data_IF_450956398779
#
_entry.id   IF_450956398779
#
_cell.length_a   1.000
_cell.length_b   1.000
_cell.length_c   1.000
_cell.angle_alpha   90.00
_cell.angle_beta   90.00
_cell.angle_gamma   90.00
#
_symmetry.space_group_name_H-M   'P 1'
#
loop_
_entity.id
_entity.type
_entity.pdbx_description
1 polymer ?
#
# COMPACT_ATOMS: atom_id res chain seq x y z
N UNK A 1 25.54 -29.46 -6.58
CA UNK A 1 25.63 -28.19 -6.52
C UNK A 1 24.72 -28.13 -7.14
N UNK A 2 23.00 -28.04 -7.21
CA UNK A 2 21.91 -27.57 -7.74
C UNK A 2 21.71 -26.23 -8.24
N UNK A 3 22.11 -25.56 -9.11
CA UNK A 3 21.95 -24.26 -10.06
C UNK A 3 20.81 -24.05 -9.86
N UNK A 4 19.91 -23.36 -9.06
CA UNK A 4 18.60 -22.86 -9.18
C UNK A 4 18.53 -22.32 -9.98
N UNK A 5 17.86 -22.61 -11.11
CA UNK A 5 17.20 -21.96 -12.26
C UNK A 5 16.78 -20.54 -12.25
N UNK A 6 17.50 -19.26 -12.56
CA UNK A 6 17.21 -18.10 -11.85
C UNK A 6 15.20 -17.92 -12.00
N UNK A 7 14.85 -17.61 -10.87
CA UNK A 7 13.61 -17.54 -11.20
C UNK A 7 12.88 -16.58 -11.67
N UNK A 8 12.08 -16.64 -12.64
CA UNK A 8 11.65 -15.46 -13.04
C UNK A 8 9.87 -15.17 -13.52
N UNK A 9 9.81 -14.20 -13.62
CA UNK A 9 8.35 -14.12 -13.75
C UNK A 9 7.82 -13.05 -12.46
N UNK A 10 6.33 -12.64 -12.52
CA UNK A 10 5.74 -11.90 -11.25
C UNK A 10 6.28 -12.50 -10.19
N UNK A 11 5.65 -14.31 -9.87
CA UNK A 11 5.74 -14.61 -8.94
C UNK A 11 7.31 -15.13 -8.23
N UNK A 12 8.16 -15.21 -8.99
CA UNK A 12 9.54 -15.56 -8.75
C UNK A 12 10.22 -13.86 -8.04
N UNK A 13 9.57 -12.61 -8.76
CA UNK A 13 10.11 -12.18 -7.63
C UNK A 13 9.29 -11.17 -6.24
N UNK A 14 7.81 -12.23 -6.16
CA UNK A 14 7.45 -11.84 -4.68
C UNK A 14 8.08 -12.99 -3.80
N UNK A 15 8.31 -14.56 -4.57
CA UNK A 15 9.30 -15.48 -3.58
C UNK A 15 10.60 -14.84 -2.98
N UNK A 16 10.99 -14.06 -4.09
CA UNK A 16 12.48 -13.89 -3.29
C UNK A 16 12.08 -12.71 -2.51
N UNK A 17 11.28 -11.58 -2.91
CA UNK A 17 11.05 -10.70 -1.92
C UNK A 17 10.67 -11.16 -0.28
N UNK A 18 9.55 -12.49 -0.04
CA UNK A 18 9.44 -13.35 0.67
C UNK A 18 10.59 -13.80 1.52
N UNK A 19 11.50 -14.55 0.68
CA UNK A 19 12.79 -15.34 0.89
C UNK A 19 13.42 -14.53 1.81
N UNK A 20 14.16 -12.74 1.48
CA UNK A 20 15.12 -12.05 2.43
C UNK A 20 14.69 -11.57 3.48
N UNK A 21 12.57 -11.54 3.96
CA UNK A 21 12.53 -11.20 5.28
C UNK A 21 13.18 -11.75 6.67
N UNK A 22 14.11 -13.05 6.87
CA UNK A 22 14.60 -13.76 7.71
C UNK A 22 16.03 -13.37 7.46
N UNK A 23 16.61 -12.48 7.02
CA UNK A 23 17.80 -12.18 7.17
C UNK A 23 18.18 -10.76 6.97
N UNK A 24 16.85 -9.89 7.17
CA UNK A 24 16.36 -8.54 7.83
C UNK A 24 17.15 -8.04 9.10
N UNK A 25 17.57 -6.84 9.35
CA UNK A 25 18.11 -6.59 10.52
C UNK A 25 17.26 -7.23 11.78
N UNK A 26 17.13 -7.14 13.12
CA UNK A 26 16.13 -7.60 13.73
C UNK A 26 15.52 -6.45 14.64
N UNK A 27 14.29 -6.68 14.41
CA UNK A 27 13.43 -5.22 14.91
C UNK A 27 13.80 -4.75 16.46
N UNK A 28 13.92 -6.14 17.30
CA UNK A 28 13.93 -5.46 18.48
C UNK A 28 15.45 -4.54 19.32
N UNK A 29 16.27 -4.51 18.49
CA UNK A 29 17.26 -3.44 18.29
C UNK A 29 17.36 -2.44 17.41
N UNK A 30 16.93 -1.64 18.90
CA UNK A 30 16.56 0.30 18.25
C UNK A 30 17.58 1.14 17.45
N UNK A 31 18.35 0.48 16.30
CA UNK A 31 19.23 1.03 15.27
C UNK A 31 18.70 1.50 14.61
N UNK A 32 18.70 3.21 14.45
CA UNK A 32 18.03 3.71 13.51
C UNK A 32 18.50 3.18 12.24
N UNK A 33 19.65 3.14 11.44
CA UNK A 33 19.81 1.96 10.28
C UNK A 33 19.26 0.85 10.03
N UNK A 34 18.86 0.22 11.28
CA UNK A 34 18.08 -1.21 10.94
C UNK A 34 16.51 -0.92 10.94
N UNK A 35 15.74 0.23 11.67
CA UNK A 35 14.82 0.58 11.19
C UNK A 35 14.31 1.00 9.67
N UNK A 36 15.71 1.50 9.49
CA UNK A 36 15.32 1.97 7.90
C UNK A 36 15.21 0.81 6.98
N UNK A 37 16.18 0.22 6.97
CA UNK A 37 16.04 -1.30 6.19
C UNK A 37 15.08 -1.78 6.43
N UNK A 38 14.07 -1.99 7.21
CA UNK A 38 12.65 -2.59 7.38
C UNK A 38 12.07 -1.93 7.03
N UNK A 39 12.20 -0.20 6.70
CA UNK A 39 10.86 0.44 6.27
C UNK A 39 11.15 -0.05 4.79
N UNK A 40 12.30 0.32 4.72
CA UNK A 40 12.29 0.30 2.76
C UNK A 40 11.97 -1.39 2.21
N UNK A 41 12.17 -2.20 2.98
CA UNK A 41 11.46 -3.80 2.85
C UNK A 41 10.23 -3.98 2.70
N UNK A 42 9.58 -2.93 3.69
CA UNK A 42 8.27 -3.17 3.83
C UNK A 42 7.82 -2.41 2.56
N UNK A 43 8.30 -0.81 2.56
CA UNK A 43 7.82 -0.70 1.36
C UNK A 43 7.80 -1.81 0.16
N UNK A 44 8.85 -2.11 -0.21
CA UNK A 44 9.25 -3.06 -1.67
C UNK A 44 8.21 -3.75 -1.63
N UNK A 45 8.00 -4.67 -0.60
CA UNK A 45 6.65 -5.93 -0.48
C UNK A 45 5.52 -5.20 -0.40
N UNK A 46 4.96 -3.72 0.11
CA UNK A 46 3.78 -3.07 -0.26
C UNK A 46 3.57 -2.83 -1.58
N UNK A 47 4.74 -2.04 -2.52
CA UNK A 47 5.13 -1.39 -3.77
C UNK A 47 4.58 -2.53 -5.03
N UNK A 48 5.57 -4.37 -4.57
CA UNK A 48 4.66 -5.29 -5.29
C UNK A 48 3.86 -5.64 -5.13
N UNK A 49 2.98 -5.75 -4.18
CA UNK A 49 1.65 -5.80 -4.03
C UNK A 49 0.56 -5.01 -4.62
N UNK A 50 1.19 -3.45 -4.64
CA UNK A 50 0.70 -2.19 -5.36
C UNK A 50 0.43 -2.90 -6.93
N UNK A 51 1.43 -3.31 -7.61
CA UNK A 51 1.77 -4.31 -8.95
C UNK A 51 0.57 -4.97 -9.69
N UNK A 52 -0.16 -5.78 -8.59
CA UNK A 52 -0.86 -6.86 -9.16
C UNK A 52 -2.40 -5.79 -9.51
N UNK A 53 -2.52 -4.50 -8.98
CA UNK A 53 -3.77 -3.45 -9.05
C UNK A 53 -3.67 -2.77 -9.59
N UNK A 54 -2.24 -2.36 -10.13
CA UNK A 54 -1.96 -1.22 -10.36
C UNK A 54 -2.09 -1.20 -12.60
N UNK A 55 -2.99 0.04 -13.29
CA UNK A 55 -3.34 -0.15 -14.32
C UNK A 55 -1.77 0.37 -15.05
N UNK A 56 -0.56 0.44 -14.63
CA UNK A 56 0.59 0.91 -15.09
C UNK A 56 1.52 0.09 -14.28
N UNK A 57 1.98 -1.09 -14.31
CA UNK A 57 2.57 -1.78 -13.89
C UNK A 57 4.07 -1.62 -14.23
N UNK A 58 4.65 -1.35 -15.14
CA UNK A 58 5.61 -0.73 -15.46
C UNK A 58 6.22 -0.17 -14.27
N UNK A 59 5.77 0.94 -14.23
CA UNK A 59 5.64 2.00 -13.50
C UNK A 59 6.55 1.65 -11.89
N UNK A 60 5.56 0.42 -11.59
CA UNK A 60 5.60 0.10 -10.23
C UNK A 60 7.04 -0.96 -10.09
N UNK A 61 7.48 -1.54 -11.18
CA UNK A 61 8.32 -2.05 -11.55
C UNK A 61 9.59 -1.80 -11.40
N UNK A 62 9.64 0.08 -12.01
CA UNK A 62 10.99 0.88 -11.78
C UNK A 62 11.01 1.15 -10.41
N UNK A 63 9.69 1.51 -10.08
CA UNK A 63 9.92 1.70 -7.97
C UNK A 63 10.56 0.75 -7.54
N UNK A 64 10.01 -0.51 -7.69
CA UNK A 64 10.87 -1.56 -7.22
C UNK A 64 12.11 -1.79 -7.47
N UNK A 65 12.57 -1.69 -9.10
CA UNK A 65 14.09 -1.22 -8.98
C UNK A 65 15.19 -0.08 -8.22
N UNK A 66 14.38 0.88 -7.66
CA UNK A 66 14.58 1.97 -6.94
C UNK A 66 14.63 1.52 -5.65
N UNK A 67 13.66 0.88 -5.16
CA UNK A 67 13.30 0.91 -3.97
C UNK A 67 14.64 -0.59 -3.40
N UNK A 68 14.81 -1.70 -4.61
CA UNK A 68 15.86 -2.60 -4.30
C UNK A 68 17.58 -2.38 -4.38
N UNK A 69 17.42 -1.00 -5.05
CA UNK A 69 19.16 -0.47 -5.40
C UNK A 69 19.40 0.58 -3.76
N UNK A 70 17.94 1.07 -3.29
CA UNK A 70 18.17 1.41 -2.12
C UNK A 70 18.63 0.45 -0.36
N UNK A 71 17.44 -0.34 -0.59
CA UNK A 71 17.63 -1.14 0.33
C UNK A 71 19.22 -1.87 0.43
N UNK A 72 19.92 -1.88 -0.60
CA UNK A 72 20.95 -2.34 -1.03
C UNK A 72 22.57 -1.58 -0.71
N UNK A 73 22.11 -0.14 -0.99
CA UNK A 73 22.71 0.98 -0.46
C UNK A 73 22.49 0.90 1.10
N UNK A 74 21.30 0.68 1.62
CA UNK A 74 21.20 0.96 3.30
C UNK A 74 21.49 -0.14 3.57
N UNK A 75 21.79 -1.65 3.20
CA UNK A 75 22.24 -3.02 3.80
C UNK A 75 24.14 -2.63 3.74
N UNK A 76 24.45 -2.20 2.80
CA UNK A 76 25.64 -1.95 2.89
C UNK A 76 26.24 -0.98 3.54
N UNK A 77 25.77 0.12 3.74
CA UNK A 77 25.98 0.98 4.87
C UNK A 77 26.08 1.00 6.47
N UNK A 78 24.61 -0.46 6.25
CA UNK A 78 24.73 -0.55 8.20
C UNK A 78 26.22 -1.16 8.73
N UNK A 79 26.74 -2.52 7.88
CA UNK A 79 27.88 -3.01 8.20
C UNK A 79 29.04 -3.42 7.82
N UNK A 80 29.53 -2.06 7.75
CA UNK A 80 30.85 -1.87 7.37
C UNK A 80 31.96 -2.64 8.00
N UNK A 81 31.39 -3.12 9.38
CA UNK A 81 32.53 -4.47 10.19
C UNK A 81 31.67 -5.69 10.31
N UNK A 82 30.84 -6.02 9.51
CA UNK A 82 30.37 -7.50 9.80
C UNK A 82 30.05 -7.81 8.78
N UNK A 83 29.82 -7.15 7.06
CA UNK A 83 29.52 -7.27 6.16
C UNK A 83 27.64 -7.75 5.93
N UNK A 84 27.03 -7.56 5.20
CA UNK A 84 25.49 -7.62 4.58
C UNK A 84 26.15 -9.79 4.20
N UNK A 85 24.83 -10.13 5.28
CA UNK A 85 25.32 -11.89 5.31
C UNK A 85 25.46 -11.87 4.15
N UNK A 86 25.80 -13.04 3.17
CA UNK A 86 26.08 -13.70 1.41
C UNK A 86 24.90 -14.26 1.20
N UNK A 87 23.77 -14.77 1.59
CA UNK A 87 22.45 -14.76 1.24
C UNK A 87 22.15 -13.52 1.46
N UNK A 88 21.74 -12.95 1.82
CA UNK A 88 21.17 -11.42 1.34
C UNK A 88 21.72 -10.99 0.21
N UNK A 89 22.84 -10.84 0.22
CA UNK A 89 23.87 -10.46 -1.44
C UNK A 89 22.82 -11.53 -2.68
N UNK A 90 22.88 -12.69 -2.23
CA UNK A 90 22.50 -13.18 -3.38
C UNK A 90 21.07 -12.75 -3.60
N UNK A 91 19.91 -13.02 -2.79
CA UNK A 91 18.66 -12.80 -3.00
C UNK A 91 18.76 -10.99 -3.64
N UNK A 92 19.42 -10.24 -2.90
CA UNK A 92 18.98 -8.85 -3.70
C UNK A 92 19.90 -9.03 -5.35
N UNK A 93 20.82 -9.80 -5.55
CA UNK A 93 21.43 -9.89 -7.22
C UNK A 93 20.08 -10.92 -7.63
N UNK A 94 19.51 -11.84 -7.28
CA UNK A 94 18.83 -12.27 -8.00
C UNK A 94 16.87 -11.70 -8.38
N UNK A 95 17.16 -10.99 -7.29
CA UNK A 95 16.00 -9.89 -7.47
C UNK A 95 16.13 -8.90 -8.52
N UNK A 96 17.63 -8.21 -8.64
CA UNK A 96 18.40 -7.54 -9.19
C UNK A 96 17.86 -7.85 -10.86
N UNK A 97 18.35 -8.86 -11.20
CA UNK A 97 18.24 -9.90 -12.34
C UNK A 97 16.30 -10.42 -12.80
N UNK A 98 15.83 -10.67 -11.90
CA UNK A 98 14.86 -11.03 -12.46
C UNK A 98 13.85 -9.71 -12.57
N UNK A 99 14.00 -8.18 -11.82
CA UNK A 99 13.55 -7.13 -12.16
C UNK A 99 14.24 -6.87 -13.64
N UNK A 100 15.74 -6.86 -13.83
CA UNK A 100 15.72 -6.43 -14.91
C UNK A 100 15.36 -7.03 -16.02
N UNK A 101 14.90 -8.50 -16.04
CA UNK A 101 14.65 -9.39 -17.19
C UNK A 101 12.94 -8.71 -17.07
N UNK A 102 12.08 -8.87 -16.02
CA UNK A 102 10.83 -8.83 -16.12
C UNK A 102 10.55 -7.32 -17.00
N UNK A 103 11.61 -6.48 -16.71
CA UNK A 103 11.57 -4.68 -17.45
C UNK A 103 11.90 -5.03 -18.89
N UNK A 104 13.09 -5.76 -19.42
CA UNK A 104 13.58 -6.10 -20.87
C UNK A 104 11.88 -6.85 -21.96
N UNK A 105 11.41 -7.85 -21.26
CA UNK A 105 10.25 -8.44 -21.65
C UNK A 105 8.96 -7.85 -21.81
N UNK A 106 9.02 -7.00 -20.94
CA UNK A 106 7.80 -5.72 -20.84
C UNK A 106 6.92 -5.95 -19.83
N UNK A 107 6.75 -5.48 -19.02
CA UNK A 107 5.63 -5.76 -17.78
C UNK A 107 4.32 -5.11 -18.33
N UNK A 108 3.57 -6.13 -18.99
CA UNK A 108 2.14 -5.84 -19.26
C UNK A 108 1.49 -6.72 -18.33
N UNK A 109 -0.19 -6.45 -18.57
CA UNK A 109 -1.11 -7.31 -17.75
C UNK A 109 -0.99 -8.94 -18.05
N UNK A 110 -0.66 -9.24 -19.08
CA UNK A 110 -0.08 -10.54 -19.39
C UNK A 110 0.82 -11.16 -18.53
N UNK A 111 1.67 -10.67 -18.39
CA UNK A 111 3.20 -10.84 -17.65
C UNK A 111 2.34 -11.18 -16.29
N UNK A 112 1.22 -10.51 -15.47
CA UNK A 112 1.20 -9.89 -14.00
C UNK A 112 0.20 -11.35 -13.92
N UNK A 113 -1.17 -11.37 -14.76
CA UNK A 113 -1.88 -12.84 -14.79
C UNK A 113 -0.95 -14.28 -14.78
N UNK A 114 0.05 -14.47 -15.76
CA UNK A 114 1.02 -15.39 -16.00
C UNK A 114 1.67 -15.90 -14.51
N UNK A 115 1.97 -14.63 -14.07
CA UNK A 115 2.82 -14.97 -12.55
C UNK A 115 1.77 -15.28 -11.77
N UNK A 116 0.15 -14.42 -11.73
CA UNK A 116 -0.42 -14.94 -10.59
C UNK A 116 -0.79 -16.95 -10.58
N UNK A 117 -1.15 -16.68 -11.92
CA UNK A 117 -1.57 -18.04 -12.91
C UNK A 117 -0.63 -19.17 -12.10
N UNK A 118 1.06 -18.79 -12.04
CA UNK A 118 1.88 -20.13 -11.54
C UNK A 118 1.92 -19.85 -10.19
N UNK A 119 1.95 -18.57 -9.32
CA UNK A 119 1.74 -19.10 -7.69
C UNK A 119 0.24 -19.89 -7.61
N UNK A 120 -1.07 -19.89 -8.46
CA UNK A 120 -2.06 -20.66 -8.19
C UNK A 120 -1.38 -22.00 -8.80
N UNK A 121 -0.71 -22.41 -9.50
CA UNK A 121 -0.07 -23.47 -10.02
C UNK A 121 0.85 -23.99 -8.71
N UNK A 122 1.57 -23.61 -8.53
CA UNK A 122 2.39 -24.13 -7.44
C UNK A 122 2.26 -24.21 -6.30
N UNK A 123 0.65 -24.02 -5.81
CA UNK A 123 0.45 -24.23 -4.62
C UNK A 123 -1.22 -24.99 -5.13
N UNK A 124 -0.50 -26.41 -5.37
CA UNK A 124 -2.07 -27.03 -5.62
C UNK A 124 -2.61 -27.53 -3.98
N UNK A 125 -4.15 -26.36 -4.31
CA UNK A 125 -5.09 -26.86 -3.17
C UNK A 125 -4.64 -26.53 -1.51
N UNK A 126 -3.94 -25.24 -1.69
CA UNK A 126 -4.55 -24.75 -0.41
C UNK A 126 -5.52 -24.20 -0.41
N UNK A 127 -6.57 -25.01 0.22
CA UNK A 127 -8.04 -24.22 0.31
C UNK A 127 -7.47 -23.10 1.16
N UNK A 128 -7.82 -21.26 0.44
CA UNK A 128 -7.87 -20.20 0.82
C UNK A 128 -8.62 -20.75 2.46
N UNK A 129 -7.06 -20.36 3.20
CA UNK A 129 -7.36 -20.63 4.76
C UNK A 129 -7.81 -19.04 4.66
N UNK A 130 -9.66 -19.14 5.32
CA UNK A 130 -10.84 -18.10 5.41
C UNK A 130 -10.02 -16.82 6.06
N UNK A 131 -9.50 -15.63 5.07
CA UNK A 131 -8.83 -14.88 5.08
C UNK A 131 -9.14 -14.24 6.57
N UNK A 132 -8.80 -14.22 7.75
CA UNK A 132 -8.82 -13.65 9.74
C UNK A 132 -9.86 -12.40 9.08
N UNK A 133 -10.97 -12.93 9.86
CA UNK A 133 -12.29 -12.13 9.54
C UNK A 133 -11.72 -10.67 9.77
N UNK A 134 -11.73 -9.72 9.14
CA UNK A 134 -11.10 -8.34 9.50
C UNK A 134 -11.97 -8.30 11.25
N UNK A 135 -10.89 -7.78 11.90
CA UNK A 135 -11.52 -7.39 13.16
C UNK A 135 -11.79 -6.15 13.30
N UNK A 136 -13.10 -6.14 13.41
CA UNK A 136 -13.70 -4.54 12.77
C UNK A 136 -13.68 -3.82 14.30
N UNK A 137 -13.05 -3.07 14.72
CA UNK A 137 -12.77 -2.22 15.83
C UNK A 137 -14.27 -2.13 16.33
N UNK A 138 -15.23 -2.32 15.14
CA UNK A 138 -16.58 -1.64 15.67
C UNK A 138 -17.76 -2.39 14.82
N UNK A 139 -18.75 -3.02 15.58
CA UNK A 139 -19.43 -3.99 14.75
C UNK A 139 -19.85 -3.49 13.74
N UNK A 140 -20.51 -3.71 12.34
CA UNK A 140 -21.30 -2.81 11.32
C UNK A 140 -22.46 -2.64 11.73
N UNK A 141 -22.92 -3.39 12.63
CA UNK A 141 -24.15 -2.48 13.05
C UNK A 141 -24.36 -1.23 13.56
N UNK A 142 -23.22 -1.38 14.58
CA UNK A 142 -22.94 0.34 14.99
C UNK A 142 -22.55 1.10 14.13
N UNK A 143 -21.75 1.07 13.28
CA UNK A 143 -21.41 1.83 12.28
C UNK A 143 -22.73 1.98 11.19
N UNK A 144 -23.00 1.47 10.60
CA UNK A 144 -24.76 1.73 10.09
C UNK A 144 -25.57 2.68 10.70
N UNK A 145 -25.52 2.64 11.86
CA UNK A 145 -26.61 3.43 12.97
C UNK A 145 -26.35 4.32 12.97
N UNK A 146 -24.79 4.81 13.45
CA UNK A 146 -24.26 5.89 13.67
C UNK A 146 -23.81 6.56 12.13
N UNK A 147 -24.18 5.89 10.94
CA UNK A 147 -24.39 6.55 9.59
C UNK A 147 -25.25 7.09 9.45
N UNK A 148 -26.53 6.77 9.98
CA UNK A 148 -27.99 6.82 9.62
C UNK A 148 -28.06 7.96 10.33
N UNK A 149 -27.64 8.23 11.77
CA UNK A 149 -27.85 9.47 12.74
C UNK A 149 -27.17 10.51 11.77
N UNK A 150 -26.23 10.42 11.36
CA UNK A 150 -25.19 11.78 10.57
C UNK A 150 -25.75 12.21 9.94
N UNK A 151 -26.63 10.87 8.56
CA UNK A 151 -27.14 11.60 7.48
C UNK A 151 -28.64 12.47 8.19
N UNK A 152 -29.38 12.19 9.42
CA UNK A 152 -30.45 12.50 9.88
C UNK A 152 -29.95 14.17 10.34
N UNK A 153 -28.89 13.94 11.17
CA UNK A 153 -28.32 14.98 11.56
C UNK A 153 -28.17 16.13 10.97
N UNK A 154 -27.66 15.67 9.56
CA UNK A 154 -26.84 16.69 8.57
C UNK A 154 -28.07 17.45 7.60
N UNK A 155 -29.63 16.71 7.26
CA UNK A 155 -30.44 16.90 7.20
C UNK A 155 -31.26 17.84 8.07
N UNK A 156 -31.20 18.01 9.40
CA UNK A 156 -31.91 18.88 10.14
C UNK A 156 -31.19 19.94 9.70
N UNK A 157 -29.82 20.23 9.95
CA UNK A 157 -28.83 21.26 10.19
C UNK A 157 -29.07 22.12 8.72
N UNK A 158 -29.18 21.43 7.48
CA UNK A 158 -29.40 21.62 6.28
C UNK A 158 -30.67 23.20 6.34
N UNK A 159 -32.00 22.00 7.03
CA UNK A 159 -32.99 22.57 7.04
C UNK A 159 -32.80 24.01 8.32
N UNK A 160 -32.43 23.94 9.25
CA UNK A 160 -32.36 25.10 10.15
C UNK A 160 -31.26 26.13 9.61
N UNK A 161 -30.50 25.85 8.68
CA UNK A 161 -29.76 27.03 7.59
C UNK A 161 -30.81 27.63 6.92
N UNK A 162 -31.39 26.52 6.17
CA UNK A 162 -32.69 27.30 4.71
C UNK A 162 -33.49 28.19 5.88
N UNK A 163 -34.17 27.75 6.87
CA UNK A 163 -34.67 28.57 7.29
C UNK A 163 -34.21 30.24 8.35
N UNK A 164 -32.65 29.84 8.80
CA UNK A 164 -32.47 30.60 9.36
C UNK A 164 -31.96 31.91 8.35
N UNK A 165 -31.32 31.63 7.23
CA UNK A 165 -31.36 32.00 5.91
C UNK A 165 -32.66 32.74 5.23
N UNK A 166 -33.84 32.58 5.72
CA UNK A 166 -34.66 33.46 5.16
C UNK A 166 -35.34 34.25 6.49
N UNK A 167 -35.29 33.67 7.21
CA UNK A 167 -35.31 34.53 8.24
C UNK A 167 -34.85 35.99 8.38
N UNK A 168 -33.40 35.60 8.48
CA UNK A 168 -32.09 36.78 8.19
C UNK A 168 -32.78 37.52 6.91
N UNK A 169 -33.19 37.20 5.23
CA UNK A 169 -33.78 38.03 4.69
C UNK A 169 -34.81 38.77 5.09
N UNK A 170 -36.11 37.97 5.46
CA UNK A 170 -36.99 39.03 6.08
C UNK A 170 -36.63 39.82 7.31
N UNK A 171 -35.47 39.86 8.27
CA UNK A 171 -35.48 40.72 9.07
C UNK A 171 -34.61 42.08 8.37
N UNK A 172 -33.98 41.84 7.19
CA UNK A 172 -32.79 42.97 6.71
C UNK A 172 -34.45 43.58 5.53
N UNK A 173 -35.27 42.99 5.10
CA UNK A 173 -36.47 43.92 4.07
C UNK A 173 -37.51 44.13 5.26
N UNK A 174 -37.96 43.94 6.60
CA UNK A 174 -37.91 44.91 7.92
C UNK A 174 -37.25 46.08 7.51
N UNK A 175 -36.54 45.90 8.18
CA UNK A 175 -35.18 46.58 8.38
C UNK A 175 -35.28 47.80 7.47
N UNK A 176 -35.22 47.61 6.65
CA UNK A 176 -35.36 48.32 5.22
C UNK A 176 -36.11 49.19 4.88
N UNK A 177 -37.56 48.74 4.90
CA UNK A 177 -38.72 49.34 5.18
C UNK A 177 -38.56 50.13 6.32
N UNK A 178 -38.17 50.06 7.48
CA UNK A 178 -38.59 50.77 8.74
C UNK A 178 -37.57 51.76 8.42
N UNK A 179 -36.10 51.70 8.00
CA UNK A 179 -35.39 52.71 7.40
C UNK A 179 -36.32 53.72 6.38
N UNK A 180 -36.50 53.43 5.19
CA UNK A 180 -37.28 53.89 4.30
C UNK A 180 -38.63 55.02 4.88
N UNK A 181 -39.03 54.49 6.24
CA UNK A 181 -40.31 55.38 6.74
C UNK A 181 -39.69 56.47 7.85
N UNK A 182 -38.47 56.09 8.22
CA UNK A 182 -38.07 56.85 9.08
C UNK A 182 -37.26 58.37 8.25
N UNK A 183 -37.07 58.38 7.23
CA UNK A 183 -36.04 58.83 6.25
C UNK A 183 -36.99 59.95 5.53
#
# INVERSE_FOLDING_TARGET
MVSAQPRRGHAAVGAIISDMEPFLPPDTIDRLGYKHCRTTYGLLTTTYKQAEHSEAPEKVYKELQQLENELRRRLNNLNAAKGVPAKMTAYLDELKAALTHAMSEGVDANFLIQGMEDILKEKPEAQPAPKPERVLMVPDTKYKKVRAELTEANKKIQKLNEENNSLILYIRRLEAEHSLRRA
#
